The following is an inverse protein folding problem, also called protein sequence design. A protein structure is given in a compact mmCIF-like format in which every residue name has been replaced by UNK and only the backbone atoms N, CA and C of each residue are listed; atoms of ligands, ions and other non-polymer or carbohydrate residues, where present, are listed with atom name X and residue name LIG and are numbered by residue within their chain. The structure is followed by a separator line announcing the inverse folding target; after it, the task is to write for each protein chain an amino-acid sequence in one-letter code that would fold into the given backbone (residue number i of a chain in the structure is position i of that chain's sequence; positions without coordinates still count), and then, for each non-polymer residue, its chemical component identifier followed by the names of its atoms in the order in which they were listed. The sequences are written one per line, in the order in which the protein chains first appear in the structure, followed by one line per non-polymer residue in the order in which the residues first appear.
data_IF_653160564680
#
_entry.id   IF_653160564680
#
_cell.length_a   1.000
_cell.length_b   1.000
_cell.length_c   1.000
_cell.angle_alpha   90.00
_cell.angle_beta   90.00
_cell.angle_gamma   90.00
#
_symmetry.space_group_name_H-M   'P 1'
#
loop_
_entity.id
_entity.type
_entity.pdbx_description
1 polymer ?
#
# COMPACT_ATOMS: atom_id res chain seq x y z
N UNK A 1 58.50 58.66 12.01
CA UNK A 1 58.53 56.96 12.45
C UNK A 1 57.96 56.89 13.79
N UNK A 2 56.70 56.38 13.92
CA UNK A 2 56.18 55.11 14.33
C UNK A 2 55.20 54.82 14.37
N UNK A 3 54.75 53.46 13.86
CA UNK A 3 54.18 52.69 14.10
C UNK A 3 52.09 52.55 14.04
N UNK A 4 51.62 52.06 13.12
CA UNK A 4 50.55 51.35 13.12
C UNK A 4 50.37 50.11 14.11
N UNK A 5 49.18 49.47 14.57
CA UNK A 5 48.72 48.60 14.35
C UNK A 5 47.11 48.45 14.85
N UNK A 6 46.34 48.37 14.43
CA UNK A 6 45.11 46.99 13.79
C UNK A 6 44.15 47.08 15.22
N UNK A 7 43.20 47.33 15.35
CA UNK A 7 42.62 46.76 16.06
C UNK A 7 41.66 45.38 15.49
N UNK A 8 41.90 43.91 15.99
CA UNK A 8 40.60 42.95 16.00
C UNK A 8 39.66 43.20 16.23
N UNK A 9 38.50 43.01 15.88
CA UNK A 9 37.12 42.97 15.54
C UNK A 9 37.15 41.69 16.22
N UNK A 10 36.86 40.66 17.34
CA UNK A 10 36.55 39.39 17.39
C UNK A 10 34.67 39.57 17.48
N UNK A 11 34.33 39.03 15.85
CA UNK A 11 33.14 38.66 15.28
C UNK A 11 33.11 37.50 16.48
N UNK A 12 31.76 37.23 17.99
CA UNK A 12 31.41 35.96 17.96
C UNK A 12 29.98 35.77 17.42
N UNK A 13 30.53 35.16 16.49
CA UNK A 13 29.28 34.27 15.29
C UNK A 13 28.06 33.48 16.90
N UNK A 14 26.73 34.27 16.59
CA UNK A 14 26.12 33.54 17.73
C UNK A 14 25.66 32.03 16.84
N UNK A 15 26.04 30.88 16.99
CA UNK A 15 25.71 29.76 16.37
C UNK A 15 24.16 29.27 17.58
N UNK A 16 22.89 29.74 16.88
CA UNK A 16 21.16 29.58 16.91
C UNK A 16 22.04 28.02 17.06
N UNK A 17 21.15 27.52 18.05
CA UNK A 17 20.90 25.65 17.59
C UNK A 17 19.94 25.75 17.20
N UNK A 18 20.31 24.89 15.83
CA UNK A 18 19.21 24.19 14.92
C UNK A 18 18.00 23.17 15.77
N UNK A 19 16.69 23.66 16.42
CA UNK A 19 16.04 22.94 17.08
C UNK A 19 15.48 21.95 15.66
N UNK A 20 16.39 21.00 15.40
CA UNK A 20 16.12 19.97 14.44
C UNK A 20 14.15 19.49 15.22
N UNK A 21 13.53 19.81 14.53
CA UNK A 21 12.13 19.68 14.82
C UNK A 21 11.95 17.92 14.81
N UNK A 22 12.02 17.18 15.62
CA UNK A 22 11.96 15.91 15.08
C UNK A 22 10.28 15.66 14.53
N UNK A 23 10.47 15.04 13.33
CA UNK A 23 9.36 15.28 12.83
C UNK A 23 8.28 14.57 13.79
N UNK A 24 7.33 14.88 13.89
CA UNK A 24 6.70 13.87 15.32
C UNK A 24 5.63 12.66 13.93
N UNK A 25 6.25 11.66 14.69
CA UNK A 25 5.42 10.55 14.06
C UNK A 25 3.50 10.73 13.76
N UNK A 26 3.39 10.49 12.56
CA UNK A 26 1.67 11.16 12.64
C UNK A 26 1.41 9.96 14.27
N UNK A 27 0.38 10.58 14.22
CA UNK A 27 -0.75 9.97 15.49
C UNK A 27 -2.06 8.84 14.54
N UNK A 28 -2.24 8.16 15.09
CA UNK A 28 -3.13 7.09 14.76
C UNK A 28 -3.86 7.39 14.01
N UNK A 29 -4.68 8.25 14.22
CA UNK A 29 -5.56 8.59 13.25
C UNK A 29 -5.05 9.06 12.10
N UNK A 30 -4.40 10.16 11.98
CA UNK A 30 -3.33 10.94 10.97
C UNK A 30 -2.78 9.43 10.40
N UNK A 31 -2.40 8.59 10.65
CA UNK A 31 -1.63 7.03 10.26
C UNK A 31 -2.72 6.55 9.37
N UNK A 32 -3.70 6.49 10.05
CA UNK A 32 -5.15 5.39 9.46
C UNK A 32 -5.44 6.10 8.28
N UNK A 33 -5.26 8.02 8.39
CA UNK A 33 -5.88 8.68 7.21
C UNK A 33 -4.98 8.58 5.80
N UNK A 34 -3.77 8.40 6.00
CA UNK A 34 -2.87 8.26 4.77
C UNK A 34 -2.67 7.05 4.88
N UNK A 35 -2.99 6.17 5.46
CA UNK A 35 -2.72 4.75 4.91
C UNK A 35 -4.49 4.21 3.98
N UNK A 36 -5.11 4.80 4.33
CA UNK A 36 -6.65 4.49 3.59
C UNK A 36 -6.63 5.57 2.16
N UNK A 37 -6.04 6.54 1.76
CA UNK A 37 -5.94 7.42 0.86
C UNK A 37 -5.08 6.67 0.21
N UNK A 38 -3.84 6.28 0.28
CA UNK A 38 -2.45 5.38 -0.35
C UNK A 38 -3.50 3.78 -0.70
N UNK A 39 -4.10 3.31 0.06
CA UNK A 39 -4.49 2.46 -0.43
C UNK A 39 -5.53 2.08 -0.97
N UNK A 40 -6.37 3.15 -1.33
CA UNK A 40 -7.43 3.37 -2.06
C UNK A 40 -6.83 3.24 -3.79
N UNK A 41 -5.79 4.16 -3.83
CA UNK A 41 -4.80 4.42 -5.00
C UNK A 41 -3.94 3.07 -5.28
N UNK A 42 -3.62 2.32 -4.45
CA UNK A 42 -3.10 1.22 -4.99
C UNK A 42 -4.00 0.12 -5.15
N UNK A 43 -5.10 -0.13 -4.75
CA UNK A 43 -5.97 -1.18 -4.84
C UNK A 43 -6.91 -0.97 -6.58
N UNK A 44 -6.70 0.34 -6.75
CA UNK A 44 -7.53 0.72 -8.42
C UNK A 44 -6.43 1.06 -9.06
N UNK A 45 -5.17 0.75 -9.09
CA UNK A 45 -3.96 0.76 -10.02
C UNK A 45 -3.72 2.28 -10.70
N UNK A 46 -4.05 3.36 -9.50
CA UNK A 46 -3.83 4.75 -10.33
C UNK A 46 -2.34 4.94 -9.95
N UNK A 47 -1.78 4.95 -8.15
CA UNK A 47 -0.11 4.61 -7.92
C UNK A 47 0.42 4.02 -7.24
N UNK A 48 1.31 3.68 -6.97
CA UNK A 48 2.03 3.52 -5.97
C UNK A 48 1.63 4.15 -4.55
N UNK A 49 1.44 3.80 -3.42
CA UNK A 49 1.32 4.12 -2.22
C UNK A 49 2.78 4.69 -1.45
N UNK A 50 3.02 5.36 -0.62
CA UNK A 50 4.55 5.16 -0.46
C UNK A 50 4.56 4.66 1.24
N UNK A 51 3.23 4.59 2.13
CA UNK A 51 3.51 4.40 3.36
C UNK A 51 2.28 3.10 3.24
N UNK A 52 1.48 2.72 2.50
CA UNK A 52 0.55 1.30 1.98
C UNK A 52 1.49 0.25 1.74
N UNK A 53 2.51 0.70 1.47
CA UNK A 53 3.86 -0.74 1.40
C UNK A 53 4.41 -0.91 2.44
N UNK A 54 4.66 -2.08 2.70
CA UNK A 54 5.78 -2.40 3.78
C UNK A 54 7.47 -3.02 2.82
N UNK A 55 8.09 -2.30 3.52
CA UNK A 55 9.36 -2.11 2.63
C UNK A 55 10.21 -3.29 3.05
N UNK A 56 11.59 -3.67 2.45
CA UNK A 56 12.13 -4.95 2.81
C UNK A 56 12.82 -5.00 4.11
N UNK A 57 12.52 -4.03 5.16
CA UNK A 57 12.96 -4.34 6.51
C UNK A 57 11.99 -4.68 7.28
N UNK A 58 10.85 -4.76 7.17
CA UNK A 58 9.85 -4.88 8.26
C UNK A 58 8.91 -3.44 8.86
N UNK A 59 9.52 -2.33 8.13
CA UNK A 59 9.56 -1.44 9.04
C UNK A 59 8.97 -0.49 7.84
N UNK A 60 7.64 0.13 8.64
CA UNK A 60 7.08 0.97 8.29
C UNK A 60 6.36 1.49 9.28
N UNK A 61 6.56 2.89 10.01
CA UNK A 61 6.03 3.45 11.39
C UNK A 61 4.65 3.95 10.61
N UNK A 62 3.95 4.50 9.83
CA UNK A 62 3.25 5.10 9.60
C UNK A 62 1.88 3.88 9.66
N UNK A 63 2.20 2.92 8.87
CA UNK A 63 1.34 1.12 8.78
C UNK A 63 1.28 0.60 10.59
N UNK A 64 2.44 0.86 10.99
CA UNK A 64 2.53 0.22 12.57
C UNK A 64 1.80 1.50 13.14
N UNK A 65 1.39 2.84 13.08
CA UNK A 65 0.76 3.52 13.49
C UNK A 65 -0.55 3.65 13.31
N UNK A 66 -0.97 2.76 12.13
CA UNK A 66 -2.13 2.57 11.91
C UNK A 66 -2.77 1.59 12.22
N UNK A 67 -1.98 0.64 13.39
CA UNK A 67 -2.31 -0.14 14.00
C UNK A 67 -2.23 -1.57 13.20
N UNK A 68 -1.30 -1.92 12.48
CA UNK A 68 -1.44 -2.56 11.16
C UNK A 68 -0.52 -3.62 11.91
N UNK A 69 -0.06 -5.06 11.70
CA UNK A 69 0.98 -6.35 12.65
C UNK A 69 1.26 -6.77 11.16
N UNK A 70 2.52 -6.62 10.69
CA UNK A 70 3.31 -7.25 9.39
C UNK A 70 4.19 -8.29 9.61
N UNK A 71 3.31 -9.10 8.53
CA UNK A 71 4.05 -10.64 8.99
C UNK A 71 4.64 -11.10 6.97
N UNK A 72 5.90 -11.61 7.15
CA UNK A 72 6.46 -11.60 6.31
C UNK A 72 6.58 -13.12 5.86
N UNK A 73 6.44 -13.35 4.63
CA UNK A 73 6.89 -14.94 4.27
C UNK A 73 7.91 -15.61 3.61
N UNK A 74 8.97 -15.35 4.65
CA UNK A 74 10.33 -15.64 4.14
C UNK A 74 10.51 -17.30 3.23
N UNK A 75 9.41 -17.43 3.13
CA UNK A 75 9.62 -19.01 2.27
C UNK A 75 9.97 -18.85 0.72
N UNK A 76 10.22 -17.79 0.36
CA UNK A 76 11.00 -17.59 -1.38
C UNK A 76 11.77 -16.27 -1.31
N UNK A 77 13.16 -17.06 -1.17
CA UNK A 77 14.08 -15.77 -1.54
C UNK A 77 13.78 -14.85 -2.18
N UNK A 78 13.05 -14.74 -3.59
CA UNK A 78 12.90 -14.11 -4.62
C UNK A 78 11.78 -13.45 -5.02
N UNK A 79 11.07 -13.77 -3.72
CA UNK A 79 9.20 -13.03 -3.50
C UNK A 79 9.49 -12.08 -2.61
N UNK A 80 9.32 -10.59 -2.38
CA UNK A 80 8.96 -9.83 -1.19
C UNK A 80 7.46 -9.93 -1.46
N UNK A 81 6.91 -11.46 -0.39
CA UNK A 81 5.62 -11.32 0.00
C UNK A 81 5.48 -10.88 1.50
N UNK A 82 4.44 -10.02 1.87
CA UNK A 82 4.37 -8.84 3.12
C UNK A 82 2.43 -9.46 3.04
N UNK A 83 2.31 -9.64 4.11
CA UNK A 83 0.77 -9.51 4.41
C UNK A 83 0.44 -8.82 5.89
N UNK A 84 -0.01 -7.73 5.78
CA UNK A 84 -0.31 -7.02 7.11
C UNK A 84 -2.23 -6.71 7.86
N UNK A 85 -2.09 -6.95 8.73
CA UNK A 85 -3.72 -7.01 9.10
C UNK A 85 -3.75 -6.17 9.74
N UNK A 86 -4.93 -5.60 9.76
CA UNK A 86 -5.31 -4.29 10.84
C UNK A 86 -6.09 -5.00 12.15
N UNK A 87 -5.93 -4.33 13.22
CA UNK A 87 -6.27 -4.57 14.76
C UNK A 87 -7.93 -4.46 14.33
N UNK A 88 -8.32 -3.44 13.94
CA UNK A 88 -9.56 -2.67 13.61
C UNK A 88 -9.88 -2.10 12.33
N UNK A 89 -10.44 -2.76 11.30
CA UNK A 89 -10.87 -2.90 10.02
C UNK A 89 -10.60 -1.16 9.86
N UNK A 90 -9.50 -1.12 8.64
CA UNK A 90 -9.19 0.31 7.91
C UNK A 90 -10.66 0.47 6.99
N UNK A 91 -11.10 1.39 7.02
CA UNK A 91 -12.00 1.92 6.25
C UNK A 91 -11.42 2.85 4.85
N UNK A 92 -11.81 1.71 3.52
CA UNK A 92 -10.83 2.06 2.48
C UNK A 92 -11.82 2.59 1.28
N UNK A 93 -12.46 3.45 0.45
CA UNK A 93 -13.63 3.81 -0.43
C UNK A 93 -14.77 3.21 -0.02
N UNK A 94 -15.06 3.65 1.37
CA UNK A 94 -16.16 2.69 1.96
C UNK A 94 -16.26 1.61 2.39
N UNK A 95 -15.12 0.41 2.47
CA UNK A 95 -15.17 -0.74 2.68
C UNK A 95 -14.25 -1.23 3.74
N UNK A 96 -14.73 -1.85 4.58
CA UNK A 96 -13.45 -2.26 5.92
C UNK A 96 -12.90 -3.21 5.62
N UNK A 97 -11.46 -3.29 5.59
CA UNK A 97 -10.70 -3.65 5.30
C UNK A 97 -9.75 -4.24 6.34
N UNK A 98 -9.44 -5.67 6.07
CA UNK A 98 -8.82 -6.51 7.56
C UNK A 98 -7.41 -6.89 7.35
N UNK A 99 -7.13 -7.19 6.06
CA UNK A 99 -5.71 -7.26 5.73
C UNK A 99 -5.27 -6.84 4.23
N UNK A 100 -3.91 -6.55 4.27
CA UNK A 100 -3.34 -6.68 2.68
C UNK A 100 -2.43 -7.24 2.61
N UNK A 101 -2.16 -8.06 1.09
CA UNK A 101 -1.20 -9.10 0.65
C UNK A 101 -0.52 -8.59 -0.34
N UNK A 102 1.46 -7.95 -0.42
CA UNK A 102 1.53 -7.30 -1.23
C UNK A 102 2.77 -8.22 -1.49
N UNK A 103 2.53 -8.95 -3.35
CA UNK A 103 3.29 -9.51 -3.78
C UNK A 103 4.49 -8.59 -4.79
N UNK A 104 5.97 -8.78 -4.44
CA UNK A 104 6.54 -8.01 -5.65
C UNK A 104 7.66 -9.23 -5.83
N UNK A 105 7.78 -9.15 -7.03
CA UNK A 105 8.54 -9.13 -8.22
C UNK A 105 9.07 -9.18 -9.45
N UNK A 106 9.45 -9.78 -10.10
CA UNK A 106 10.70 -9.66 -11.86
C UNK A 106 8.98 -9.60 -12.77
N UNK A 107 7.52 -9.94 -12.40
CA UNK A 107 6.55 -9.58 -13.50
C UNK A 107 6.35 -8.29 -12.53
N UNK A 108 6.26 -7.34 -11.71
CA UNK A 108 5.74 -6.61 -11.43
C UNK A 108 5.04 -6.73 -10.05
N UNK A 109 3.90 -6.00 -9.82
CA UNK A 109 3.43 -6.00 -7.77
C UNK A 109 2.02 -6.23 -8.16
N UNK A 110 1.56 -6.91 -7.32
CA UNK A 110 0.51 -7.63 -6.86
C UNK A 110 0.09 -7.24 -5.42
N UNK A 111 -1.19 -6.03 -5.40
CA UNK A 111 -1.44 -5.97 -3.94
C UNK A 111 -2.76 -6.21 -3.94
N UNK A 112 -3.41 -7.17 -3.17
CA UNK A 112 -4.90 -7.34 -2.21
C UNK A 112 -4.97 -6.92 -1.27
N UNK A 113 -6.64 -6.41 -0.51
CA UNK A 113 -7.17 -6.50 0.28
C UNK A 113 -7.97 -7.27 0.51
N UNK A 114 -8.19 -7.86 1.75
CA UNK A 114 -9.34 -8.82 2.07
C UNK A 114 -9.99 -7.69 2.49
N UNK A 115 -11.23 -7.79 2.17
CA UNK A 115 -12.64 -6.58 2.87
C UNK A 115 -13.95 -7.26 2.77
N UNK A 116 -14.63 -6.38 3.62
CA UNK A 116 -16.36 -7.11 4.01
C UNK A 116 -16.88 -6.26 2.77
N UNK A 117 -18.01 -6.79 2.30
CA UNK A 117 -18.99 -6.47 1.24
C UNK A 117 -19.67 -7.48 0.21
N UNK A 118 -19.72 -7.03 -0.89
CA UNK A 118 -20.37 -7.60 -2.11
C UNK A 118 -19.43 -7.36 -2.89
N UNK A 119 -18.68 -8.53 -3.42
CA UNK A 119 -18.04 -8.12 -5.00
C UNK A 119 -18.37 -7.60 -6.21
N UNK A 120 -20.06 -8.58 -6.60
CA UNK A 120 -20.61 -7.89 -7.72
C UNK A 120 -20.93 -6.55 -7.09
N UNK A 121 -21.35 -5.62 -6.35
CA UNK A 121 -21.49 -4.32 -6.18
C UNK A 121 -20.41 -3.33 -6.20
N UNK A 122 -18.99 -4.06 -5.73
CA UNK A 122 -17.97 -2.95 -6.02
C UNK A 122 -17.82 -3.51 -7.42
N UNK A 123 -17.78 -4.73 -7.87
CA UNK A 123 -17.78 -4.97 -9.43
C UNK A 123 -18.28 -3.87 -11.02
N UNK A 124 -19.38 -3.66 -10.44
CA UNK A 124 -20.44 -3.00 -10.95
C UNK A 124 -19.88 -1.47 -10.57
N UNK A 125 -19.85 -0.90 -9.59
CA UNK A 125 -19.21 0.43 -9.72
C UNK A 125 -18.17 0.77 -10.65
N UNK A 126 -17.06 -0.34 -10.43
CA UNK A 126 -15.67 -0.31 -11.00
C UNK A 126 -15.59 -0.29 -12.55
N UNK A 127 -16.92 -0.92 -13.03
CA UNK A 127 -17.37 -1.66 -14.59
C UNK A 127 -16.24 -2.88 -14.77
N UNK A 128 -15.74 -3.40 -13.55
CA UNK A 128 -15.45 -4.58 -13.99
C UNK A 128 -16.37 -5.70 -14.09
N UNK A 129 -15.56 -7.07 -15.16
CA UNK A 129 -16.64 -7.64 -16.14
C UNK A 129 -16.15 -9.14 -15.08
N UNK A 130 -17.43 -10.20 -14.89
CA UNK A 130 -17.00 -10.84 -14.92
C UNK A 130 -16.10 -12.59 -15.99
N UNK A 131 -15.30 -12.61 -14.84
CA UNK A 131 -14.22 -13.77 -15.06
C UNK A 131 -14.95 -15.00 -15.71
N UNK A 132 -14.59 -16.23 -16.26
CA UNK A 132 -14.99 -17.59 -16.78
C UNK A 132 -14.82 -18.28 -15.47
N UNK A 133 -15.90 -18.95 -15.26
CA UNK A 133 -16.05 -20.09 -14.08
C UNK A 133 -14.63 -20.93 -14.13
N UNK A 134 -14.00 -21.20 -15.07
CA UNK A 134 -12.65 -22.13 -14.85
C UNK A 134 -11.29 -21.02 -14.65
N UNK A 135 -11.55 -19.42 -14.35
CA UNK A 135 -9.82 -18.91 -14.52
C UNK A 135 -9.97 -18.81 -12.79
N UNK A 136 -8.70 -18.69 -13.00
CA UNK A 136 -8.24 -18.48 -11.19
C UNK A 136 -7.60 -17.76 -11.71
N UNK A 137 -7.16 -16.50 -10.74
CA UNK A 137 -6.44 -15.05 -11.02
C UNK A 137 -5.75 -14.92 -9.39
N UNK A 138 -4.39 -14.77 -9.00
CA UNK A 138 -3.80 -14.84 -7.97
C UNK A 138 -4.22 -16.06 -7.14
N UNK A 139 -4.96 -16.85 -7.44
CA UNK A 139 -5.26 -17.38 -6.14
C UNK A 139 -6.76 -18.31 -6.32
N UNK A 140 -7.34 -17.05 -6.37
CA UNK A 140 -8.65 -16.81 -6.37
C UNK A 140 -9.55 -17.16 -7.55
N UNK A 141 -10.35 -18.48 -7.30
CA UNK A 141 -11.38 -19.06 -7.94
C UNK A 141 -12.59 -19.01 -7.66
N UNK A 142 -13.72 -19.46 -8.43
CA UNK A 142 -15.34 -19.37 -8.17
C UNK A 142 -16.37 -17.97 -8.53
N UNK A 143 -15.91 -16.73 -7.51
CA UNK A 143 -16.77 -15.90 -8.57
C UNK A 143 -15.29 -14.54 -8.56
N UNK A 144 -15.08 -14.20 -9.96
CA UNK A 144 -13.95 -13.65 -10.40
C UNK A 144 -14.55 -12.36 -10.87
N UNK A 145 -14.17 -11.14 -10.76
CA UNK A 145 -14.20 -9.94 -11.90
C UNK A 145 -12.81 -9.31 -11.98
N UNK A 146 -12.80 -8.77 -13.23
CA UNK A 146 -11.62 -8.35 -13.69
C UNK A 146 -11.89 -6.84 -14.45
N UNK A 147 -11.09 -5.75 -14.01
CA UNK A 147 -11.25 -4.33 -14.71
C UNK A 147 -10.10 -3.84 -15.44
N UNK A 148 -9.52 -4.19 -16.95
CA UNK A 148 -7.93 -3.38 -17.56
C UNK A 148 -8.30 -1.91 -16.94
N UNK A 149 -7.16 -1.57 -16.23
CA UNK A 149 -7.00 -0.34 -16.32
C UNK A 149 -6.00 0.31 -17.55
N UNK A 150 -4.97 0.29 -17.56
CA UNK A 150 -4.24 0.45 -19.03
C UNK A 150 -3.20 -1.06 -19.36
N UNK A 151 -3.07 -1.00 -20.64
CA UNK A 151 -1.87 -1.52 -21.31
C UNK A 151 -2.30 -2.12 -22.54
N UNK A 152 -0.91 -2.31 -23.43
CA UNK A 152 -1.19 -3.01 -24.72
C UNK A 152 -0.98 -4.52 -24.38
N UNK A 153 -1.49 -5.19 -25.44
CA UNK A 153 -1.83 -6.74 -24.91
C UNK A 153 -0.46 -7.32 -24.71
N UNK A 154 -0.27 -7.92 -23.50
CA UNK A 154 0.80 -8.98 -22.96
C UNK A 154 1.34 -8.22 -21.42
N UNK A 155 1.09 -6.83 -21.13
CA UNK A 155 0.95 -6.33 -19.62
C UNK A 155 0.27 -5.17 -19.20
N UNK A 156 -0.37 -5.90 -18.85
CA UNK A 156 -1.79 -4.42 -18.18
C UNK A 156 -2.22 -5.14 -16.81
N UNK A 157 -2.12 -3.67 -16.14
CA UNK A 157 -2.44 -3.23 -15.13
C UNK A 157 -3.88 -3.84 -14.96
N UNK A 158 -4.63 -4.46 -14.20
CA UNK A 158 -5.83 -5.37 -13.94
C UNK A 158 -6.03 -4.85 -11.94
N UNK A 159 -7.57 -4.72 -12.05
CA UNK A 159 -8.01 -4.48 -10.63
C UNK A 159 -8.60 -5.96 -11.01
N UNK A 160 -8.82 -6.76 -9.76
CA UNK A 160 -9.09 -8.14 -9.48
C UNK A 160 -10.28 -8.02 -8.66
N UNK A 161 -11.55 -8.75 -8.40
CA UNK A 161 -12.11 -8.70 -7.39
C UNK A 161 -12.60 -10.29 -7.40
N UNK A 162 -12.27 -10.80 -6.58
CA UNK A 162 -12.75 -12.18 -6.49
C UNK A 162 -12.85 -12.81 -5.00
N UNK A 163 -13.43 -13.98 -4.68
CA UNK A 163 -14.14 -14.39 -3.53
C UNK A 163 -13.76 -16.12 -3.55
N UNK A 164 -13.15 -16.42 -3.25
CA UNK A 164 -13.59 -18.16 -2.74
C UNK A 164 -14.37 -18.43 -1.66
N UNK A 165 -14.48 -19.61 -1.50
CA UNK A 165 -15.89 -20.28 -0.71
C UNK A 165 -15.62 -19.50 0.94
N UNK A 166 -14.19 -20.19 0.97
CA UNK A 166 -13.56 -19.47 2.46
C UNK A 166 -14.47 -17.75 2.98
N UNK A 167 -13.89 -16.75 1.91
CA UNK A 167 -13.87 -15.45 2.42
C UNK A 167 -15.59 -15.21 1.92
N UNK A 168 -16.07 -16.01 1.14
CA UNK A 168 -17.66 -15.97 0.94
C UNK A 168 -18.40 -16.54 2.35
N UNK A 169 -17.93 -17.73 2.55
CA UNK A 169 -18.88 -17.84 4.01
C UNK A 169 -18.55 -17.12 5.22
N UNK A 170 -18.05 -15.88 5.24
CA UNK A 170 -17.93 -14.63 6.47
C UNK A 170 -18.37 -13.47 5.77
N UNK A 171 -18.57 -13.46 4.79
CA UNK A 171 -19.31 -12.07 3.44
C UNK A 171 -17.94 -10.99 3.19
N UNK A 172 -16.52 -11.72 2.99
CA UNK A 172 -15.28 -11.37 2.64
C UNK A 172 -15.36 -11.36 1.26
N UNK A 173 -14.52 -10.88 0.51
CA UNK A 173 -14.01 -11.03 -1.00
C UNK A 173 -12.30 -10.48 -0.60
N UNK A 174 -11.72 -10.54 -1.87
CA UNK A 174 -10.39 -9.91 -2.12
C UNK A 174 -10.86 -8.98 -3.38
N UNK A 175 -9.95 -7.70 -2.87
CA UNK A 175 -10.19 -6.69 -4.37
C UNK A 175 -8.28 -6.47 -3.99
N UNK A 176 -8.39 -5.94 -5.43
CA UNK A 176 -6.57 -5.08 -5.16
C UNK A 176 -6.14 -5.08 -6.74
N UNK A 177 -5.26 -4.30 -6.76
CA UNK A 177 -4.38 -4.45 -8.48
C UNK A 177 -3.23 -5.52 -8.80
N UNK A 178 -2.99 -5.70 -9.68
CA UNK A 178 -2.07 -6.23 -10.36
C UNK A 178 -1.45 -4.96 -11.38
N UNK A 179 -0.13 -4.64 -10.93
CA UNK A 179 0.68 -4.35 -11.95
C UNK A 179 2.11 -5.46 -12.41
N UNK A 180 1.83 -4.91 -14.04
CA UNK A 180 2.98 -5.21 -15.50
C UNK A 180 4.00 -4.48 -15.00
N UNK A 181 5.35 -5.04 -14.63
CA UNK A 181 6.65 -4.91 -14.55
C UNK A 181 6.98 -3.86 -16.01
N UNK A 182 6.79 -2.27 -15.68
CA UNK A 182 7.59 -1.50 -17.14
C UNK A 182 8.91 -2.53 -17.42
N UNK A 183 9.20 -2.44 -18.91
CA UNK A 183 10.50 -2.97 -19.61
C UNK A 183 10.90 -1.43 -20.31
#
# INVERSE_FOLDING_TARGET
MNKAFSAWVLGIALVAPAVAAAADAPDAAQARGIIAQELEQDLLCVRPGEHARANAHRENNVLKAAGARITFDDAEDTYNNYIYRFEKPLMVKGLPVYSVSQTEGENGVIITAEVKGNPAALARELGAKPLGKNEIVFGLGNELYQRAVSGVAGKADAIIIGADDDQKAIGRFYFGCSQGAES
#
